data_IF_130159366956
#
_entry.id   IF_130159366956
#
_cell.length_a   1.000
_cell.length_b   1.000
_cell.length_c   1.000
_cell.angle_alpha   90.00
_cell.angle_beta   90.00
_cell.angle_gamma   90.00
#
_symmetry.space_group_name_H-M   'P 1'
#
loop_
_entity.id
_entity.type
_entity.pdbx_description
1 polymer ?
#
# COMPACT_ATOMS: atom_id res chain seq x y z
N UNK A 1 10.98 -11.90 12.65
CA UNK A 1 10.35 -12.58 11.16
C UNK A 1 9.73 -12.24 10.26
N UNK A 2 10.41 -12.36 8.99
CA UNK A 2 9.94 -11.63 7.69
C UNK A 2 9.23 -12.35 6.70
N UNK A 3 8.39 -12.06 6.00
CA UNK A 3 7.22 -12.64 4.95
C UNK A 3 6.51 -11.55 4.26
N UNK A 4 5.70 -11.98 3.11
CA UNK A 4 5.11 -11.60 1.93
C UNK A 4 3.76 -11.47 2.65
N UNK A 5 2.96 -10.55 2.71
CA UNK A 5 1.38 -10.45 2.69
C UNK A 5 1.04 -11.33 1.50
N UNK A 6 -0.21 -12.26 1.22
CA UNK A 6 -0.07 -13.01 0.38
C UNK A 6 -2.02 -12.53 -0.19
N UNK A 7 -2.95 -12.22 1.22
CA UNK A 7 -3.56 -11.04 0.80
C UNK A 7 -4.09 -10.25 2.20
N UNK A 8 -4.63 -9.46 2.26
CA UNK A 8 -5.68 -8.62 3.27
C UNK A 8 -6.61 -8.05 2.72
N UNK A 9 -7.89 -8.69 3.58
CA UNK A 9 -9.15 -7.18 3.64
C UNK A 9 -9.20 -6.55 4.54
N UNK A 10 -8.74 -5.21 4.15
CA UNK A 10 -9.36 -4.08 4.39
C UNK A 10 -10.58 -3.63 5.40
N UNK A 11 -11.83 -4.31 4.66
CA UNK A 11 -13.14 -4.00 5.13
C UNK A 11 -12.94 -5.13 6.37
N UNK A 12 -12.80 -6.31 6.31
CA UNK A 12 -13.26 -7.08 6.95
C UNK A 12 -11.89 -7.73 8.21
N UNK A 13 -10.92 -6.64 8.28
CA UNK A 13 -9.88 -6.33 9.07
C UNK A 13 -8.61 -7.75 9.10
N UNK A 14 -8.96 -8.43 8.44
CA UNK A 14 -8.10 -9.94 8.38
C UNK A 14 -7.36 -9.98 7.19
N UNK A 15 -6.24 -10.76 7.72
CA UNK A 15 -5.47 -11.36 5.94
C UNK A 15 -4.60 -12.37 6.36
N UNK A 16 -3.86 -12.52 5.56
CA UNK A 16 -2.68 -13.97 5.67
C UNK A 16 -1.31 -13.52 5.11
N UNK A 17 -0.61 -13.73 5.34
CA UNK A 17 1.12 -13.66 5.38
C UNK A 17 1.79 -15.03 5.03
N UNK A 18 2.80 -15.11 4.21
CA UNK A 18 3.51 -16.22 3.74
C UNK A 18 5.10 -15.95 4.21
N UNK A 19 5.19 -16.97 5.50
CA UNK A 19 6.80 -16.60 5.70
C UNK A 19 7.70 -16.84 4.58
N UNK A 20 9.10 -16.07 5.15
CA UNK A 20 9.78 -16.64 3.91
C UNK A 20 10.53 -18.09 4.28
N UNK A 21 10.61 -18.06 5.46
CA UNK A 21 10.78 -19.65 5.83
C UNK A 21 10.40 -20.57 5.81
N UNK A 22 9.38 -20.65 4.74
CA UNK A 22 8.64 -21.61 3.65
C UNK A 22 7.74 -22.20 5.15
N UNK A 23 7.54 -21.89 5.92
CA UNK A 23 5.73 -22.70 6.76
C UNK A 23 4.65 -22.24 6.05
N UNK A 24 3.50 -23.16 6.50
CA UNK A 24 2.20 -22.82 6.69
C UNK A 24 1.79 -21.05 6.78
N UNK A 25 1.06 -20.42 5.48
CA UNK A 25 -0.13 -19.08 5.80
C UNK A 25 -0.17 -18.99 7.37
N UNK A 26 0.35 -17.88 7.38
CA UNK A 26 -0.23 -17.15 9.24
C UNK A 26 -1.39 -16.43 8.82
N UNK A 27 -1.99 -16.32 10.19
CA UNK A 27 -3.36 -15.73 10.06
C UNK A 27 -2.83 -14.25 10.63
N UNK A 28 -3.09 -13.02 10.32
CA UNK A 28 -2.98 -12.15 10.79
C UNK A 28 -4.32 -11.14 10.87
N UNK A 29 -4.78 -10.59 12.17
CA UNK A 29 -5.48 -9.63 12.10
C UNK A 29 -5.29 -8.44 12.59
N UNK A 30 -5.99 -7.07 11.60
CA UNK A 30 -5.95 -5.84 12.21
C UNK A 30 -5.35 -5.25 13.53
N UNK A 31 -5.88 -5.97 14.57
CA UNK A 31 -5.33 -5.77 16.07
C UNK A 31 -3.97 -5.66 16.19
N UNK A 32 -3.67 -6.17 15.69
CA UNK A 32 -1.79 -7.12 16.01
C UNK A 32 -1.25 -6.74 14.81
N UNK A 33 -1.69 -5.54 13.98
CA UNK A 33 -0.95 -5.21 13.36
C UNK A 33 -0.11 -3.28 14.18
N UNK A 34 0.97 -3.13 14.35
CA UNK A 34 1.64 -2.17 14.53
C UNK A 34 1.67 -0.50 13.48
N UNK A 35 -0.09 0.01 13.63
CA UNK A 35 0.83 1.01 12.79
C UNK A 35 -0.13 2.49 13.03
N UNK A 36 -0.10 3.83 13.09
CA UNK A 36 -0.84 4.57 13.66
C UNK A 36 -1.77 4.65 12.72
N UNK A 37 -2.89 4.53 12.88
CA UNK A 37 -4.41 4.83 12.29
C UNK A 37 -5.24 3.17 11.74
N UNK A 38 -5.25 3.61 10.51
CA UNK A 38 -6.06 2.58 9.82
C UNK A 38 -5.06 1.65 9.34
N UNK A 39 -5.23 0.17 10.07
CA UNK A 39 -4.35 -1.11 10.33
C UNK A 39 -4.80 -1.51 8.52
N UNK A 40 -3.75 -1.53 7.66
CA UNK A 40 -4.42 -2.10 6.41
C UNK A 40 -2.56 -2.78 5.99
N UNK A 41 -2.53 -3.52 4.78
CA UNK A 41 -1.50 -4.69 4.73
C UNK A 41 -1.51 -3.84 3.29
N UNK A 42 -0.97 -3.78 2.27
CA UNK A 42 -0.75 -4.32 0.47
C UNK A 42 -0.32 -5.36 0.45
N UNK A 43 -1.24 -5.70 -0.47
CA UNK A 43 -1.26 -7.37 -1.45
C UNK A 43 0.23 -7.71 -1.79
N UNK A 44 1.46 -8.60 -1.47
CA UNK A 44 2.66 -8.21 -1.81
C UNK A 44 3.50 -7.98 -1.38
N UNK A 45 3.19 -7.19 -0.22
CA UNK A 45 4.09 -6.51 0.41
C UNK A 45 4.92 -7.03 2.07
N UNK A 46 6.26 -6.78 1.78
CA UNK A 46 7.11 -7.37 2.96
C UNK A 46 6.54 -6.75 4.11
N UNK A 47 6.72 -7.62 5.07
CA UNK A 47 6.13 -7.12 6.14
C UNK A 47 7.61 -8.16 7.48
N UNK A 48 8.03 -7.26 8.57
CA UNK A 48 8.10 -8.38 9.57
C UNK A 48 7.09 -8.37 10.96
N UNK A 49 6.86 -9.38 11.49
CA UNK A 49 6.19 -10.11 11.94
C UNK A 49 6.90 -11.08 13.15
N UNK A 50 6.06 -11.40 14.37
CA UNK A 50 6.43 -12.13 15.66
C UNK A 50 5.72 -13.81 15.55
N UNK A 51 5.84 -14.96 15.37
CA UNK A 51 5.09 -16.00 15.57
C UNK A 51 4.49 -16.17 16.96
N UNK A 52 3.09 -16.24 17.08
CA UNK A 52 2.43 -16.64 18.50
C UNK A 52 1.38 -17.50 18.20
N UNK A 53 1.38 -18.21 18.95
CA UNK A 53 -0.16 -18.94 19.35
C UNK A 53 -1.33 -18.47 19.84
N UNK A 54 -2.76 -19.33 19.21
CA UNK A 54 -3.80 -18.52 19.77
C UNK A 54 -3.92 -19.35 20.80
N UNK A 55 -5.08 -19.15 22.24
CA UNK A 55 -5.60 -20.60 22.85
C UNK A 55 -6.16 -21.59 22.77
N UNK A 56 -6.08 -22.34 21.18
CA UNK A 56 -6.11 -23.17 20.21
C UNK A 56 -5.22 -24.11 19.62
N UNK A 57 -4.04 -23.10 19.83
CA UNK A 57 -3.02 -23.57 19.69
C UNK A 57 -2.23 -23.48 17.79
N UNK A 58 -3.45 -22.33 16.91
CA UNK A 58 -3.11 -22.23 16.02
C UNK A 58 -2.36 -20.71 16.00
N UNK A 59 -1.69 -21.19 14.99
CA UNK A 59 -0.36 -19.92 14.45
C UNK A 59 -0.64 -18.67 13.80
N UNK A 60 -0.57 -17.74 14.84
CA UNK A 60 -1.01 -16.32 14.71
C UNK A 60 0.45 -15.11 14.28
N UNK A 61 0.07 -14.46 13.41
CA UNK A 61 1.03 -13.29 13.01
C UNK A 61 0.91 -12.14 14.22
N UNK A 62 1.68 -11.74 14.99
CA UNK A 62 1.44 -10.87 15.87
C UNK A 62 3.05 -9.48 15.71
N UNK A 63 2.45 -8.34 16.17
CA UNK A 63 3.42 -7.32 16.35
C UNK A 63 3.73 -7.12 14.24
N UNK A 64 2.70 -7.07 13.84
CA UNK A 64 3.23 -6.68 12.21
C UNK A 64 3.35 -5.36 11.90
N UNK A 65 4.78 -5.65 11.77
CA UNK A 65 5.37 -3.83 11.10
C UNK A 65 5.59 -4.01 9.31
N UNK A 66 5.75 -2.93 8.80
CA UNK A 66 6.57 -2.67 7.41
C UNK A 66 7.86 -3.16 7.42
N UNK A 67 8.77 -3.61 6.37
CA UNK A 67 10.12 -3.41 6.37
C UNK A 67 11.31 -2.75 6.69
N UNK A 68 11.81 -3.15 7.79
CA UNK A 68 13.01 -2.52 8.77
C UNK A 68 12.23 -1.79 9.74
N UNK A 69 11.17 -2.42 10.37
CA UNK A 69 10.05 -1.83 11.74
C UNK A 69 9.58 -0.21 10.67
N UNK A 70 8.94 -0.10 9.97
CA UNK A 70 8.79 0.73 9.35
C UNK A 70 6.84 0.78 9.77
N UNK A 71 6.61 2.01 9.84
CA UNK A 71 5.46 2.20 10.49
C UNK A 71 4.68 1.54 8.55
N UNK A 72 3.73 0.74 8.97
CA UNK A 72 3.06 -0.20 8.04
C UNK A 72 2.30 1.47 7.02
N UNK A 73 3.13 1.97 6.14
CA UNK A 73 2.21 2.69 5.38
C UNK A 73 0.77 2.60 4.65
N UNK A 74 -0.31 3.07 5.13
CA UNK A 74 -1.77 3.00 4.54
C UNK A 74 -0.96 3.04 2.69
N UNK A 75 -1.13 2.31 2.08
CA UNK A 75 -1.32 2.05 0.66
C UNK A 75 -2.86 2.00 0.18
N UNK A 76 -3.07 3.93 0.29
CA UNK A 76 -4.47 3.90 -0.13
C UNK A 76 -4.60 3.65 -1.44
N UNK A 77 -5.21 2.37 -1.82
CA UNK A 77 -5.32 1.63 -3.10
C UNK A 77 -6.08 2.64 -4.24
N UNK A 78 -4.42 3.16 -5.19
CA UNK A 78 -4.50 3.97 -6.21
C UNK A 78 -5.53 4.80 -6.96
N UNK A 79 -6.25 5.92 -6.03
CA UNK A 79 -6.82 6.81 -5.76
C UNK A 79 -6.22 8.28 -5.20
N UNK A 80 -5.47 8.98 -5.55
CA UNK A 80 -5.39 10.42 -5.22
C UNK A 80 -4.20 10.16 -4.31
N UNK A 81 -2.78 10.06 -5.19
CA UNK A 81 -1.41 10.70 -5.00
C UNK A 81 -1.15 11.95 -5.47
N UNK A 82 -2.39 12.62 -5.69
CA UNK A 82 -2.13 14.56 -5.47
C UNK A 82 -2.72 15.07 -4.25
N UNK A 83 -2.83 14.77 -3.00
CA UNK A 83 -3.55 15.56 -2.14
C UNK A 83 -2.18 16.25 -1.31
N UNK A 84 -1.17 15.32 -1.50
CA UNK A 84 0.46 15.57 -0.68
C UNK A 84 1.47 16.52 -1.21
N UNK A 85 1.01 16.94 -2.46
CA UNK A 85 1.93 17.63 -3.38
C UNK A 85 1.75 19.05 -2.68
N UNK A 86 2.84 19.93 -2.59
CA UNK A 86 3.02 21.50 -2.38
C UNK A 86 1.88 21.71 -3.84
N UNK A 87 1.06 22.99 -3.35
CA UNK A 87 0.55 24.06 -3.68
C UNK A 87 1.26 24.12 -5.30
N UNK A 88 2.95 24.63 -5.24
CA UNK A 88 3.65 24.86 -6.33
C UNK A 88 3.75 23.45 -7.46
N UNK A 89 3.57 22.05 -6.87
CA UNK A 89 3.87 20.63 -7.97
C UNK A 89 2.65 20.92 -7.89
N UNK A 90 1.27 21.23 -7.90
CA UNK A 90 0.23 21.08 -8.88
C UNK A 90 -0.06 22.31 -9.79
N UNK A 91 0.37 23.27 -9.20
CA UNK A 91 0.36 24.47 -10.69
C UNK A 91 0.97 23.85 -11.92
N UNK A 92 2.74 23.36 -11.20
CA UNK A 92 2.83 22.95 -12.35
C UNK A 92 2.87 21.39 -13.45
N UNK A 93 1.82 20.63 -12.80
CA UNK A 93 1.59 19.56 -13.27
C UNK A 93 -0.02 20.23 -13.90
N UNK A 94 -0.81 21.37 -13.62
CA UNK A 94 -1.60 21.66 -14.68
C UNK A 94 -1.53 22.76 -15.33
N UNK A 95 -0.13 23.30 -15.24
CA UNK A 95 0.29 24.31 -16.57
C UNK A 95 1.06 23.18 -17.64
N UNK A 96 1.47 22.28 -17.17
CA UNK A 96 2.08 21.38 -18.34
C UNK A 96 1.24 20.54 -19.10
N UNK A 97 0.00 19.75 -18.23
CA UNK A 97 -1.17 19.54 -18.84
C UNK A 97 -1.91 20.46 -19.96
N UNK A 98 -1.84 21.79 -19.56
CA UNK A 98 -2.50 22.96 -20.84
C UNK A 98 -1.55 22.85 -21.72
N UNK A 99 -0.61 23.35 -21.33
CA UNK A 99 0.47 23.38 -22.68
C UNK A 99 0.69 21.99 -23.48
N UNK A 100 0.58 20.89 -23.20
CA UNK A 100 0.32 19.71 -23.96
C UNK A 100 -0.52 20.16 -24.97
N UNK A 101 -2.24 19.92 -24.09
CA UNK A 101 -3.56 20.11 -24.93
C UNK A 101 -3.34 21.44 -26.28
N UNK A 102 -2.64 22.62 -25.69
CA UNK A 102 -2.74 23.85 -26.69
C UNK A 102 -1.60 23.48 -27.78
N UNK A 103 -0.10 22.70 -27.11
CA UNK A 103 0.24 22.01 -28.83
C UNK A 103 0.08 20.88 -29.31
N UNK A 104 -0.95 19.95 -29.05
CA UNK A 104 -2.02 19.28 -29.14
C UNK A 104 -2.80 19.62 -30.95
N UNK A 105 -3.58 20.68 -30.35
CA UNK A 105 -4.24 21.66 -30.55
C UNK A 105 -3.56 22.27 -31.57
N UNK A 106 -2.51 22.88 -31.65
CA UNK A 106 -1.71 23.81 -32.60
C UNK A 106 -1.44 22.68 -33.44
N UNK A 107 -1.30 21.37 -33.66
CA UNK A 107 -0.32 20.26 -34.30
C UNK A 107 -1.07 20.37 -35.01
N UNK A 108 -2.63 19.39 -34.31
CA UNK A 108 -3.67 19.49 -35.14
C UNK A 108 -4.15 19.91 -36.32
N UNK A 109 -4.80 21.54 -35.78
CA UNK A 109 -4.77 22.55 -36.50
C UNK A 109 -3.74 22.76 -37.60
N UNK A 110 -2.74 22.78 -38.02
CA UNK A 110 -1.51 22.70 -38.65
C UNK A 110 -1.62 21.60 -39.93
N UNK A 111 -1.76 20.28 -38.83
CA UNK A 111 -1.96 19.08 -39.93
C UNK A 111 -3.36 18.73 -40.84
N UNK A 112 -4.19 19.47 -40.60
CA UNK A 112 -5.55 19.36 -41.31
C UNK A 112 -5.77 20.85 -42.22
N UNK A 113 -5.15 21.88 -42.34
CA UNK A 113 -4.72 23.00 -43.43
C UNK A 113 -4.20 22.70 -44.74
#
# INVERSE_FOLDING_TARGET
MKGVVKWFNEQKGFGFITPDDGKSDLFVHQSLIQSEGFHSLGDGESVEFVIDFDDFGRTKAVDVTGPDGAVVQVTLNQSFRFHTLSLTSKILILAAVILAIVVLAVYFYVSHR
#
